data_IF_212860299163
#
_entry.id   IF_212860299163
#
_cell.length_a   1.000
_cell.length_b   1.000
_cell.length_c   1.000
_cell.angle_alpha   90.00
_cell.angle_beta   90.00
_cell.angle_gamma   90.00
#
_symmetry.space_group_name_H-M   'P 1'
#
loop_
_entity.id
_entity.type
_entity.pdbx_description
1 polymer ?
#
# COMPACT_ATOMS: atom_id res chain seq x y z
N UNK A 1 43.48 26.62 -8.14
CA UNK A 1 41.94 26.34 -7.03
C UNK A 1 41.99 24.90 -6.95
N UNK A 2 43.06 24.36 -6.40
CA UNK A 2 43.23 22.53 -6.19
C UNK A 2 42.43 22.30 -5.01
N UNK A 3 40.92 21.91 -5.64
CA UNK A 3 40.38 20.83 -4.13
C UNK A 3 41.02 20.21 -3.35
N UNK A 4 40.85 20.35 -1.65
CA UNK A 4 41.64 19.35 -1.00
C UNK A 4 41.68 18.05 -1.27
N UNK A 5 42.44 17.47 -1.10
CA UNK A 5 41.90 15.70 -1.08
C UNK A 5 41.13 15.01 -0.24
N UNK A 6 40.46 15.95 0.90
CA UNK A 6 39.29 15.46 2.03
C UNK A 6 38.34 15.84 1.40
N UNK A 7 37.47 16.91 0.15
CA UNK A 7 36.85 17.48 -0.17
C UNK A 7 36.23 15.94 -1.21
N UNK A 8 37.25 15.69 -2.58
CA UNK A 8 37.15 14.20 -2.92
C UNK A 8 36.47 13.16 -2.87
N UNK A 9 37.56 12.91 -1.71
CA UNK A 9 36.85 11.82 -0.85
C UNK A 9 35.47 11.33 -0.12
N UNK A 10 35.22 12.90 0.24
CA UNK A 10 33.68 12.98 0.50
C UNK A 10 32.54 12.95 -0.36
N UNK A 11 33.07 13.71 -1.14
CA UNK A 11 31.99 13.78 -2.78
C UNK A 11 31.83 12.48 -3.26
N UNK A 12 32.82 11.50 -3.21
CA UNK A 12 33.24 9.86 -3.81
C UNK A 12 31.92 9.20 -2.93
N UNK A 13 32.42 9.10 -1.74
CA UNK A 13 31.73 8.17 -0.31
C UNK A 13 30.00 8.87 -0.33
N UNK A 14 29.62 10.32 -0.92
CA UNK A 14 28.69 10.61 -0.68
C UNK A 14 27.73 10.22 -2.03
N UNK A 15 28.53 10.23 -2.85
CA UNK A 15 27.69 9.79 -4.73
C UNK A 15 27.54 8.27 -4.20
N UNK A 16 28.18 7.21 -3.84
CA UNK A 16 28.54 6.00 -3.88
C UNK A 16 26.95 5.62 -2.55
N UNK A 17 26.51 6.29 -1.57
CA UNK A 17 25.53 6.03 -0.52
C UNK A 17 24.38 6.41 -1.16
N UNK A 18 24.48 7.63 -2.33
CA UNK A 18 23.28 8.15 -3.05
C UNK A 18 22.81 7.55 -3.72
N UNK A 19 23.91 6.73 -4.59
CA UNK A 19 23.76 5.40 -5.71
C UNK A 19 23.07 4.00 -4.76
N UNK A 20 23.22 3.90 -3.92
CA UNK A 20 22.93 2.56 -2.98
C UNK A 20 21.86 3.03 -2.76
N UNK A 21 21.50 3.79 -1.73
CA UNK A 21 19.78 4.03 -1.93
C UNK A 21 18.88 3.96 -2.83
N UNK A 22 19.23 4.40 -4.06
CA UNK A 22 18.54 5.00 -5.08
C UNK A 22 18.08 3.27 -6.11
N UNK A 23 19.51 2.57 -5.85
CA UNK A 23 18.56 1.21 -6.21
C UNK A 23 18.16 0.25 -5.05
N UNK A 24 18.25 0.36 -3.94
CA UNK A 24 17.25 -0.19 -2.65
C UNK A 24 16.46 0.49 -2.53
N UNK A 25 15.53 2.06 -3.51
CA UNK A 25 14.07 2.23 -3.43
C UNK A 25 13.32 1.04 -4.32
N UNK A 26 12.86 0.16 -3.34
CA UNK A 26 12.27 -0.52 -3.86
C UNK A 26 10.80 -0.07 -4.25
N UNK A 27 10.21 -1.16 -5.55
CA UNK A 27 9.17 -0.65 -6.48
C UNK A 27 8.28 -0.90 -5.63
N UNK A 28 7.43 -0.01 -5.03
CA UNK A 28 6.35 -0.46 -4.12
C UNK A 28 5.34 -1.27 -4.93
N UNK A 29 5.45 -2.79 -5.29
CA UNK A 29 4.60 -3.46 -5.70
C UNK A 29 2.75 -3.59 -5.25
N UNK A 30 2.10 -2.48 -6.02
CA UNK A 30 0.67 -2.62 -5.77
C UNK A 30 0.47 -4.38 -5.80
N UNK A 31 0.84 -5.08 -5.19
CA UNK A 31 -0.29 -6.37 -5.18
C UNK A 31 -1.77 -7.06 -5.66
N UNK A 32 -2.54 -5.93 -5.53
CA UNK A 32 -3.51 -5.89 -5.65
C UNK A 32 -4.20 -6.02 -7.50
N UNK A 33 -5.47 -7.47 -7.56
CA UNK A 33 -5.43 -7.63 -8.63
C UNK A 33 -7.25 -7.70 -8.39
N UNK A 34 -8.05 -7.31 -9.32
CA UNK A 34 -9.69 -7.60 -9.64
C UNK A 34 -9.87 -9.41 -8.98
N UNK A 35 -8.95 -10.11 -10.10
CA UNK A 35 -8.91 -11.46 -10.10
C UNK A 35 -8.46 -12.43 -8.94
N UNK A 36 -7.99 -11.69 -7.54
CA UNK A 36 -7.26 -12.55 -6.78
C UNK A 36 -7.56 -13.50 -6.20
N UNK A 37 -9.18 -13.73 -6.02
CA UNK A 37 -10.03 -14.71 -5.29
C UNK A 37 -10.52 -15.56 -6.41
N UNK A 38 -10.40 -15.33 -7.87
CA UNK A 38 -10.98 -15.88 -9.15
C UNK A 38 -11.11 -17.36 -9.11
N UNK A 39 -9.55 -18.15 -8.67
CA UNK A 39 -8.95 -19.78 -8.30
C UNK A 39 -9.39 -19.77 -7.05
N UNK A 40 -9.40 -19.02 -6.21
CA UNK A 40 -9.65 -19.63 -4.67
C UNK A 40 -10.95 -19.61 -4.16
N UNK A 41 -11.65 -18.49 -4.69
CA UNK A 41 -13.00 -18.45 -3.61
C UNK A 41 -14.02 -17.81 -4.91
N UNK A 42 -14.07 -18.33 -6.60
CA UNK A 42 -14.91 -17.58 -7.03
C UNK A 42 -16.07 -16.83 -6.65
N UNK A 43 -16.31 -17.34 -5.72
CA UNK A 43 -18.00 -16.88 -4.86
C UNK A 43 -17.94 -15.41 -3.89
N UNK A 44 -16.65 -15.46 -3.47
CA UNK A 44 -16.47 -14.32 -2.36
C UNK A 44 -17.23 -12.78 -2.88
N UNK A 45 -17.12 -12.51 -4.04
CA UNK A 45 -17.72 -11.55 -4.22
C UNK A 45 -19.42 -11.22 -4.07
N UNK A 46 -19.79 -12.41 -4.17
CA UNK A 46 -21.09 -12.56 -4.62
C UNK A 46 -21.21 -12.53 -3.00
N UNK A 47 -21.00 -13.26 -2.46
CA UNK A 47 -21.23 -13.88 -0.24
C UNK A 47 -20.95 -12.46 0.41
N UNK A 48 -19.98 -11.46 -0.30
CA UNK A 48 -19.69 -10.98 0.88
C UNK A 48 -21.29 -9.58 0.56
N UNK A 49 -21.32 -9.03 -1.32
CA UNK A 49 -22.45 -8.46 -1.60
C UNK A 49 -23.60 -8.76 -0.96
N UNK A 50 -23.99 -10.26 -0.73
CA UNK A 50 -25.38 -10.45 0.46
C UNK A 50 -25.48 -10.31 1.84
N UNK A 51 -24.03 -10.78 2.23
CA UNK A 51 -23.67 -10.48 3.66
C UNK A 51 -24.36 -8.46 3.97
N UNK A 52 -23.56 -7.92 3.29
CA UNK A 52 -23.31 -6.91 3.10
C UNK A 52 -25.02 -6.20 3.25
N UNK A 53 -25.60 -6.76 2.03
CA UNK A 53 -27.05 -6.24 1.76
C UNK A 53 -28.23 -6.92 3.35
N UNK A 54 -27.18 -7.95 3.51
CA UNK A 54 -28.38 -8.39 4.64
C UNK A 54 -28.31 -7.43 5.92
N UNK A 55 -27.03 -7.18 6.18
CA UNK A 55 -26.67 -5.95 7.05
C UNK A 55 -27.33 -4.46 6.73
N UNK A 56 -27.37 -4.24 5.88
CA UNK A 56 -28.06 -2.86 5.28
C UNK A 56 -29.61 -3.12 5.39
N UNK A 57 -30.55 -3.76 5.34
CA UNK A 57 -31.85 -4.27 5.54
C UNK A 57 -31.85 -4.61 6.77
N UNK A 58 -31.40 -5.23 7.75
CA UNK A 58 -31.19 -4.78 9.35
C UNK A 58 -31.43 -3.70 9.57
N UNK A 59 -30.68 -3.05 9.61
CA UNK A 59 -29.98 -1.64 9.58
C UNK A 59 -29.18 -0.86 8.74
N UNK A 60 -30.07 0.12 8.18
CA UNK A 60 -29.54 0.89 6.96
C UNK A 60 -27.90 1.71 7.49
N UNK A 61 -28.20 2.21 8.81
CA UNK A 61 -26.73 2.74 9.35
C UNK A 61 -25.77 1.83 9.17
N UNK A 62 -25.87 0.71 9.32
CA UNK A 62 -24.73 -0.39 8.71
C UNK A 62 -23.56 0.18 7.84
N UNK A 63 -24.42 0.28 6.54
CA UNK A 63 -23.66 1.28 5.66
C UNK A 63 -22.46 2.02 5.93
N UNK A 64 -23.16 2.93 6.83
CA UNK A 64 -22.42 4.33 6.88
C UNK A 64 -21.44 3.80 8.27
N UNK A 65 -21.41 2.53 8.95
CA UNK A 65 -20.33 2.26 10.08
C UNK A 65 -19.69 1.24 9.25
N UNK A 66 -19.74 0.18 8.15
CA UNK A 66 -18.78 -0.58 7.35
C UNK A 66 -17.53 0.47 6.96
N UNK A 67 -17.99 1.76 6.40
CA UNK A 67 -17.87 2.68 5.40
C UNK A 67 -16.98 3.44 6.77
N UNK A 68 -17.04 3.95 7.66
CA UNK A 68 -16.44 4.41 8.35
C UNK A 68 -15.20 3.36 9.40
N UNK A 69 -15.67 1.98 9.16
CA UNK A 69 -14.43 1.40 9.67
C UNK A 69 -13.24 0.89 8.52
N UNK A 70 -13.80 0.71 7.22
CA UNK A 70 -12.70 0.78 6.47
C UNK A 70 -11.42 2.11 6.42
N UNK A 71 -12.34 3.25 6.33
CA UNK A 71 -11.67 4.21 6.22
C UNK A 71 -10.57 4.19 7.80
N UNK A 72 -11.14 4.26 8.99
CA UNK A 72 -10.45 4.22 9.81
C UNK A 72 -9.41 2.74 9.82
N UNK A 73 -9.20 2.02 9.14
CA UNK A 73 -8.38 0.86 9.44
C UNK A 73 -7.60 1.22 8.05
N UNK A 74 -7.92 2.29 7.15
CA UNK A 74 -6.65 2.58 6.21
C UNK A 74 -5.80 3.78 6.51
N UNK A 75 -6.96 4.38 6.94
CA UNK A 75 -6.03 6.22 7.66
C UNK A 75 -5.06 6.37 8.90
N UNK A 76 -5.24 4.60 9.76
CA UNK A 76 -4.31 4.91 11.31
C UNK A 76 -3.14 3.88 10.89
N UNK A 77 -2.98 4.34 10.26
CA UNK A 77 -1.34 3.58 9.78
C UNK A 77 -0.08 4.53 9.46
#
# INVERSE_FOLDING_TARGET
MAATPGYRFCAVSLAIILGISFFFSGIATAQLSVSFYAKTCPSVFETVRAGVRSALNAETRMGASILRLFFHDCFVN
#
